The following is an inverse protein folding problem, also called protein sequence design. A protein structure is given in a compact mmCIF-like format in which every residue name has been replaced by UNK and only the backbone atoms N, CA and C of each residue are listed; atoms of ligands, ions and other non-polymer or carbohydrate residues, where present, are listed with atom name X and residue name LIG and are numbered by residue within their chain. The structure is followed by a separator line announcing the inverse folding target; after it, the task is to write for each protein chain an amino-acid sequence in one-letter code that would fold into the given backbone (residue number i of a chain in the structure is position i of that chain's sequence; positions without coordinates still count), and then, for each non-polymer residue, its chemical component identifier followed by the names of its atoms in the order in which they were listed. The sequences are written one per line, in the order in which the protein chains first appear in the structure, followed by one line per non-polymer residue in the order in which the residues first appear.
data_IF_039712406492
#
_entry.id   IF_039712406492
#
_cell.length_a   1.000
_cell.length_b   1.000
_cell.length_c   1.000
_cell.angle_alpha   90.00
_cell.angle_beta   90.00
_cell.angle_gamma   90.00
#
_symmetry.space_group_name_H-M   'P 1'
#
loop_
_entity.id
_entity.type
_entity.pdbx_description
1 polymer ?
#
# COMPACT_ATOMS: atom_id res chain seq x y z
N UNK A 1 22.97 -11.15 -7.79
CA UNK A 1 22.37 -9.89 -6.61
C UNK A 1 21.12 -9.72 -7.73
N UNK A 2 19.57 -9.31 -6.80
CA UNK A 2 18.94 -8.83 -7.80
C UNK A 2 18.65 -7.84 -8.08
N UNK A 3 18.41 -7.19 -9.57
CA UNK A 3 18.13 -6.20 -10.00
C UNK A 3 17.05 -5.38 -9.41
N UNK A 4 17.56 -4.17 -9.00
CA UNK A 4 15.97 -3.00 -8.88
C UNK A 4 14.73 -3.65 -9.74
N UNK A 5 14.54 -3.57 -11.11
CA UNK A 5 13.53 -4.40 -11.45
C UNK A 5 12.84 -5.35 -10.76
N UNK A 6 14.07 -6.49 -11.13
CA UNK A 6 13.08 -7.82 -10.13
C UNK A 6 13.10 -7.72 -9.25
N UNK A 7 13.22 -6.56 -7.89
CA UNK A 7 13.45 -6.55 -6.91
C UNK A 7 11.76 -6.09 -7.13
N UNK A 8 11.62 -5.08 -7.54
CA UNK A 8 9.98 -4.15 -7.96
C UNK A 8 9.06 -4.94 -8.81
N UNK A 9 8.92 -6.30 -9.95
CA UNK A 9 8.39 -6.85 -10.20
C UNK A 9 8.25 -8.02 -9.07
N UNK A 10 9.25 -8.79 -7.83
CA UNK A 10 8.68 -9.17 -6.90
C UNK A 10 7.50 -8.43 -6.07
N UNK A 11 8.15 -7.43 -5.53
CA UNK A 11 7.16 -6.75 -4.76
C UNK A 11 5.87 -6.41 -4.96
N UNK A 12 5.77 -5.96 -7.01
CA UNK A 12 3.84 -6.05 -7.76
C UNK A 12 3.60 -7.34 -7.44
N UNK A 13 4.20 -8.44 -7.74
CA UNK A 13 3.36 -9.78 -7.41
C UNK A 13 3.23 -10.21 -6.32
N UNK A 14 3.91 -9.79 -5.10
CA UNK A 14 3.81 -10.32 -3.51
C UNK A 14 2.23 -9.14 -3.43
N UNK A 15 2.16 -7.92 -3.79
CA UNK A 15 1.12 -7.15 -3.36
C UNK A 15 -0.19 -7.36 -3.99
N UNK A 16 -0.34 -8.16 -5.30
CA UNK A 16 -0.93 -8.69 -6.03
C UNK A 16 -1.85 -9.82 -5.34
N UNK A 17 -1.03 -10.50 -4.94
CA UNK A 17 -1.03 -11.86 -3.80
C UNK A 17 -1.93 -11.79 -3.04
N UNK A 18 -2.12 -10.22 -2.21
CA UNK A 18 -2.00 -9.75 -0.75
C UNK A 18 -3.77 -9.27 -1.06
N UNK A 19 -4.82 -10.29 -0.42
CA UNK A 19 -6.33 -9.28 -0.73
C UNK A 19 -6.46 -8.08 -0.18
N UNK A 20 -5.97 -7.88 1.23
CA UNK A 20 -5.76 -6.79 1.86
C UNK A 20 -5.65 -5.31 0.82
N UNK A 21 -4.44 -5.64 -0.13
CA UNK A 21 -4.21 -4.47 -0.97
C UNK A 21 -4.70 -4.62 -2.15
N UNK A 22 -5.93 -5.47 -2.27
CA UNK A 22 -6.81 -5.59 -3.68
C UNK A 22 -7.61 -4.11 -3.88
N UNK A 23 -7.55 -3.58 -5.08
CA UNK A 23 -8.17 -2.47 -5.34
C UNK A 23 -7.21 -0.82 -4.89
N UNK A 24 -6.02 -1.19 -4.40
CA UNK A 24 -4.96 -0.32 -4.58
C UNK A 24 -4.04 0.20 -5.13
N UNK A 25 -3.79 1.40 -5.76
CA UNK A 25 -3.27 2.05 -6.23
C UNK A 25 -1.99 2.49 -5.88
N UNK A 26 -0.89 1.91 -5.85
CA UNK A 26 0.36 2.10 -5.31
C UNK A 26 1.50 2.07 -6.22
N UNK A 27 2.35 2.95 -6.66
CA UNK A 27 3.12 3.63 -7.48
C UNK A 27 4.26 3.22 -6.95
N UNK A 28 4.91 2.19 -7.68
CA UNK A 28 6.19 1.50 -6.95
C UNK A 28 7.69 1.62 -7.62
N UNK A 29 8.40 2.13 -7.02
CA UNK A 29 10.34 3.16 -7.51
C UNK A 29 10.84 1.79 -6.94
N UNK A 30 12.06 1.75 -6.83
CA UNK A 30 13.28 0.52 -6.40
C UNK A 30 14.16 1.21 -7.05
N UNK A 31 15.14 2.00 -6.40
CA UNK A 31 16.68 2.10 -6.63
C UNK A 31 17.62 2.00 -5.30
N UNK A 32 18.76 1.24 -5.77
CA UNK A 32 19.55 0.89 -5.27
C UNK A 32 19.05 -0.24 -4.15
N UNK A 33 18.29 -0.87 -4.38
CA UNK A 33 17.23 -1.71 -3.18
C UNK A 33 16.46 -0.74 -2.36
N UNK A 34 16.40 0.05 -2.64
CA UNK A 34 15.95 0.86 -1.70
C UNK A 34 14.05 1.19 -2.39
N UNK A 35 13.33 0.27 -1.78
CA UNK A 35 11.78 0.35 -2.47
C UNK A 35 10.91 1.11 -2.05
N UNK A 36 10.49 2.53 -2.93
CA UNK A 36 9.42 3.74 -2.76
C UNK A 36 8.30 3.43 -2.77
N UNK A 37 7.32 3.38 -1.95
CA UNK A 37 5.71 3.63 -2.35
C UNK A 37 5.01 4.45 -2.09
N UNK A 38 4.94 5.28 -3.03
CA UNK A 38 3.16 5.63 -3.40
C UNK A 38 2.14 5.88 -3.60
N UNK A 39 1.22 6.54 -2.77
CA UNK A 39 -0.51 6.95 -3.31
C UNK A 39 -1.66 6.81 -2.21
N UNK A 40 -2.44 6.13 -2.14
CA UNK A 40 -3.78 6.09 -1.44
C UNK A 40 -4.33 5.43 -1.17
N UNK A 41 -4.07 4.90 0.42
CA UNK A 41 -4.52 3.87 0.83
C UNK A 41 -6.17 4.17 2.09
N UNK A 42 -7.16 3.44 1.93
CA UNK A 42 -8.57 3.63 2.80
C UNK A 42 -8.28 2.98 4.52
N UNK A 43 -7.25 2.69 5.09
CA UNK A 43 -7.27 2.42 6.19
C UNK A 43 -5.15 2.41 6.59
N UNK A 44 -4.69 2.38 7.20
CA UNK A 44 -3.53 1.99 8.18
C UNK A 44 -3.18 1.05 7.90
N UNK A 45 -4.25 0.02 8.26
CA UNK A 45 -4.22 -1.52 7.59
C UNK A 45 -3.44 -1.62 6.58
N UNK A 46 -3.66 -0.99 5.83
CA UNK A 46 -3.23 -1.58 4.07
C UNK A 46 -2.17 -1.08 3.67
N UNK A 47 -1.66 0.55 4.53
CA UNK A 47 -0.08 0.83 4.92
C UNK A 47 0.91 0.06 5.54
N UNK A 48 0.70 -0.78 6.67
CA UNK A 48 1.56 -1.42 6.91
C UNK A 48 1.42 -2.25 6.62
N UNK A 49 0.48 -3.28 5.57
CA UNK A 49 0.61 -4.55 4.78
C UNK A 49 1.63 -4.26 3.81
N UNK A 50 1.21 -3.39 3.01
CA UNK A 50 2.47 -2.90 1.69
C UNK A 50 4.08 -2.48 2.66
N UNK A 51 3.85 -2.25 3.50
CA UNK A 51 5.36 -2.14 4.20
C UNK A 51 6.26 -3.63 4.44
N UNK A 52 5.24 -4.26 4.99
CA UNK A 52 5.31 -5.82 5.63
C UNK A 52 6.10 -6.67 4.40
N UNK A 53 5.17 -6.27 3.31
CA UNK A 53 5.46 -7.29 2.16
C UNK A 53 6.46 -7.22 1.14
N UNK A 54 6.79 -5.55 1.49
CA UNK A 54 8.06 -4.66 0.40
C UNK A 54 9.12 -5.30 1.50
N UNK A 55 9.28 -5.23 2.66
CA UNK A 55 10.09 -5.41 3.78
C UNK A 55 10.77 -6.73 3.67
N UNK A 56 9.68 -8.29 3.38
CA UNK A 56 10.29 -9.04 3.19
C UNK A 56 10.43 -9.93 1.85
N UNK A 57 10.55 -9.08 0.72
CA UNK A 57 11.44 -9.12 -0.73
C UNK A 57 13.03 -9.50 -0.22
N UNK A 58 13.23 -10.34 -0.53
CA UNK A 58 14.97 -10.59 -1.27
C UNK A 58 15.76 -9.20 -1.46
N UNK A 59 16.66 -9.05 -0.61
CA UNK A 59 17.77 -7.91 -1.30
C UNK A 59 16.93 -6.21 -0.88
N UNK A 60 15.97 -6.14 -0.60
CA UNK A 60 15.46 -4.97 -0.22
C UNK A 60 16.06 -4.72 1.33
N UNK A 61 16.64 -3.13 1.23
CA UNK A 61 17.66 -3.04 1.87
C UNK A 61 16.96 -1.75 2.98
N UNK A 62 15.92 -1.35 2.14
CA UNK A 62 14.85 -0.16 3.24
C UNK A 62 13.55 -0.02 2.58
N UNK A 63 12.79 0.41 3.27
CA UNK A 63 11.23 0.61 2.50
C UNK A 63 10.80 1.79 2.82
N UNK A 64 10.79 3.12 2.19
CA UNK A 64 10.08 4.56 2.44
C UNK A 64 8.75 4.61 1.77
N UNK A 65 7.70 5.47 2.81
CA UNK A 65 6.40 5.25 2.23
C UNK A 65 5.65 6.59 2.26
N UNK A 66 5.66 6.88 1.18
CA UNK A 66 4.93 8.41 0.77
C UNK A 66 3.51 7.50 0.33
N UNK A 67 2.44 7.32 1.18
CA UNK A 67 1.16 6.79 1.50
C UNK A 67 0.51 7.68 2.55
N UNK A 68 -0.34 8.08 1.64
CA UNK A 68 -1.73 8.75 2.46
C UNK A 68 -2.52 7.75 3.13
N UNK A 69 -3.16 8.01 4.06
CA UNK A 69 -4.29 7.17 4.83
C UNK A 69 -5.72 8.04 4.47
N UNK A 70 -6.31 7.98 3.60
CA UNK A 70 -8.29 8.60 2.99
C UNK A 70 -9.13 7.80 3.52
N UNK A 71 -9.17 8.05 5.00
CA UNK A 71 -10.30 6.53 5.80
C UNK A 71 -11.67 6.82 4.49
N UNK A 72 -12.31 5.85 3.96
CA UNK A 72 -13.72 5.95 3.32
C UNK A 72 -14.67 6.58 4.53
N UNK A 73 -15.13 7.99 4.28
CA UNK A 73 -16.10 8.71 4.81
C UNK A 73 -17.19 7.74 4.60
N UNK A 74 -17.49 6.88 6.15
CA UNK A 74 -18.59 6.43 6.15
C UNK A 74 -19.92 7.09 6.13
N UNK A 75 -20.39 7.28 4.65
CA UNK A 75 -21.27 8.51 4.30
C UNK A 75 -22.56 7.39 4.37
N UNK A 76 -23.43 6.89 5.38
CA UNK A 76 -24.45 5.90 5.56
C UNK A 76 -25.37 7.23 5.20
N UNK A 77 -25.89 7.52 4.44
CA UNK A 77 -26.67 8.70 3.75
C UNK A 77 -28.10 8.77 4.14
N UNK A 78 -28.42 7.50 4.74
CA UNK A 78 -29.79 6.97 5.90
C UNK A 78 -29.35 7.67 7.35
N UNK A 79 -28.31 7.25 7.96
CA UNK A 79 -27.85 7.99 9.20
C UNK A 79 -28.20 9.35 10.02
N UNK A 80 -27.62 10.33 8.62
CA UNK A 80 -27.18 11.50 9.30
C UNK A 80 -28.71 12.39 9.65
N UNK A 81 -30.07 11.97 8.76
CA UNK A 81 -31.44 12.22 8.97
C UNK A 81 -31.99 12.08 10.31
N UNK A 82 -31.69 10.69 10.66
CA UNK A 82 -32.31 10.27 12.38
C UNK A 82 -31.21 10.93 13.54
N UNK A 83 -30.83 12.44 13.22
CA UNK A 83 -29.73 12.75 13.85
C UNK A 83 -30.07 13.91 14.48
N UNK A 84 -31.22 14.69 13.64
CA UNK A 84 -32.02 15.81 13.67
C UNK A 84 -33.39 15.81 13.68
N UNK A 85 -33.98 14.47 13.71
CA UNK A 85 -35.36 14.55 14.31
C UNK A 85 -35.46 13.61 15.68
#
# INVERSE_FOLDING_TARGET
MKTDEEIRNEVILAMQGEPILNQTELNIVVKDGIVTMMGTVNSSSKKFSAWRIASGIQNVRAVELAIIVLPALNVNKEDDIKRFF
#
